data_IF_107479790608
#
_entry.id   IF_107479790608
#
_cell.length_a   1.000
_cell.length_b   1.000
_cell.length_c   1.000
_cell.angle_alpha   90.00
_cell.angle_beta   90.00
_cell.angle_gamma   90.00
#
_symmetry.space_group_name_H-M   'P 1'
#
loop_
_entity.id
_entity.type
_entity.pdbx_description
1 polymer ?
#
# COMPACT_ATOMS: atom_id res chain seq x y z
N UNK A 1 46.67 22.79 26.00
CA UNK A 1 45.45 23.14 25.98
C UNK A 1 45.26 23.52 24.18
N UNK A 2 46.35 22.83 22.92
CA UNK A 2 46.04 22.83 21.14
C UNK A 2 45.62 21.22 20.96
N UNK A 3 45.85 20.36 21.76
CA UNK A 3 45.38 18.99 21.16
C UNK A 3 43.97 18.91 22.02
N UNK A 4 43.74 19.32 22.86
CA UNK A 4 42.12 18.84 22.90
C UNK A 4 40.98 19.79 21.98
N UNK A 5 41.50 20.92 21.32
CA UNK A 5 40.43 21.19 20.70
C UNK A 5 40.42 20.60 19.38
N UNK A 6 41.63 20.45 18.69
CA UNK A 6 41.86 19.39 17.26
C UNK A 6 41.15 17.99 17.52
N UNK A 7 40.60 17.61 18.72
CA UNK A 7 39.38 16.15 18.96
C UNK A 7 38.44 16.72 18.79
N UNK A 8 37.71 17.67 19.57
CA UNK A 8 36.34 18.72 18.98
C UNK A 8 36.04 18.62 17.31
N UNK A 9 36.88 18.80 17.12
CA UNK A 9 36.80 19.42 15.31
C UNK A 9 36.62 18.30 14.09
N UNK A 10 37.50 17.00 14.39
CA UNK A 10 37.35 15.58 14.25
C UNK A 10 36.16 14.91 14.76
N UNK A 11 35.04 15.43 15.43
CA UNK A 11 33.60 14.60 15.89
C UNK A 11 32.75 15.81 15.02
N UNK A 12 32.50 16.74 14.90
CA UNK A 12 31.95 17.59 13.94
C UNK A 12 31.92 17.35 12.52
N UNK A 13 32.92 16.63 12.15
CA UNK A 13 33.22 15.95 10.85
C UNK A 13 32.41 14.45 10.66
N UNK A 14 32.14 13.64 11.87
CA UNK A 14 31.58 12.86 12.12
C UNK A 14 29.72 12.69 12.45
N UNK A 15 29.14 14.39 12.10
CA UNK A 15 27.75 14.29 12.45
C UNK A 15 27.09 13.51 11.12
N UNK A 16 26.49 12.49 11.66
CA UNK A 16 25.75 11.71 10.32
C UNK A 16 25.12 12.96 9.24
N UNK A 17 25.53 13.00 7.98
CA UNK A 17 25.13 13.38 7.00
C UNK A 17 24.15 12.45 7.03
N UNK A 18 22.62 12.65 7.30
CA UNK A 18 21.23 11.92 6.93
C UNK A 18 21.19 12.52 5.62
N UNK A 19 21.55 11.48 5.13
CA UNK A 19 21.23 11.89 3.40
C UNK A 19 19.70 11.64 3.72
N UNK A 20 19.20 12.75 4.12
CA UNK A 20 17.64 12.49 3.67
C UNK A 20 17.18 11.59 2.81
N UNK A 21 16.99 10.28 2.15
CA UNK A 21 16.26 9.82 1.19
C UNK A 21 15.61 10.75 0.39
N UNK A 22 16.43 10.60 -0.62
CA UNK A 22 15.00 11.48 -1.75
C UNK A 22 13.59 10.37 -1.82
N UNK A 23 12.89 11.10 -2.09
CA UNK A 23 11.39 10.34 -2.37
C UNK A 23 12.03 9.05 -3.22
N UNK A 24 12.52 9.60 -4.55
CA UNK A 24 12.71 8.14 -5.14
C UNK A 24 13.68 7.35 -4.76
N UNK A 25 15.11 7.70 -4.37
CA UNK A 25 15.53 6.86 -3.38
C UNK A 25 14.91 5.87 -2.27
N UNK A 26 13.79 6.68 -1.90
CA UNK A 26 12.97 5.78 -0.80
C UNK A 26 11.95 4.71 -1.61
N UNK A 27 11.41 5.12 -2.29
CA UNK A 27 10.41 4.16 -3.70
C UNK A 27 11.51 2.91 -4.24
N UNK A 28 12.67 3.84 -4.58
CA UNK A 28 13.77 2.54 -4.90
C UNK A 28 14.15 1.13 -4.09
N UNK A 29 14.06 2.22 -2.95
CA UNK A 29 14.53 1.13 -1.31
C UNK A 29 13.10 0.45 -1.44
N UNK A 30 11.72 0.56 -0.97
CA UNK A 30 10.69 -0.07 -1.19
C UNK A 30 10.81 -1.44 -1.67
N UNK A 31 10.82 -0.87 -2.94
CA UNK A 31 10.48 -2.11 -4.42
C UNK A 31 11.24 -2.67 -4.35
N UNK A 32 12.92 -2.73 -3.88
CA UNK A 32 13.65 -3.85 -4.02
C UNK A 32 14.38 -4.60 -2.73
N UNK A 33 13.37 -3.92 -1.76
CA UNK A 33 13.19 -4.66 -0.37
C UNK A 33 11.62 -5.83 -0.47
N UNK A 34 10.76 -5.79 -1.77
CA UNK A 34 9.62 -6.20 -1.65
C UNK A 34 10.35 -7.80 -1.64
N UNK A 35 9.87 -8.53 -0.56
CA UNK A 35 9.72 -10.00 -0.94
C UNK A 35 8.29 -10.39 -1.38
N UNK A 36 7.98 -10.47 -2.76
CA UNK A 36 6.77 -10.63 -3.20
C UNK A 36 6.18 -12.46 -2.45
N UNK A 37 6.68 -12.80 -2.32
CA UNK A 37 5.79 -14.30 -1.42
C UNK A 37 5.48 -13.89 -0.16
N UNK A 38 6.49 -13.71 0.66
CA UNK A 38 6.15 -13.32 1.90
C UNK A 38 4.85 -12.75 1.69
N UNK A 39 5.05 -11.22 1.38
CA UNK A 39 3.96 -10.34 1.22
C UNK A 39 2.67 -10.67 0.86
N UNK A 40 2.61 -11.68 0.00
CA UNK A 40 0.93 -12.16 -0.61
C UNK A 40 0.78 -12.65 0.76
N UNK A 41 1.44 -13.44 1.62
CA UNK A 41 1.00 -14.14 2.95
C UNK A 41 0.27 -13.11 3.82
N UNK A 42 1.40 -12.13 3.90
CA UNK A 42 1.01 -10.91 4.93
C UNK A 42 -0.35 -10.44 4.62
N UNK A 43 -0.56 -10.36 3.35
CA UNK A 43 -1.92 -9.63 2.99
C UNK A 43 -2.87 -10.92 3.24
N UNK A 44 -2.75 -11.96 2.79
CA UNK A 44 -3.69 -13.39 3.27
C UNK A 44 -3.90 -13.23 4.96
N UNK A 45 -2.56 -13.05 5.31
CA UNK A 45 -2.75 -12.77 6.95
C UNK A 45 -4.27 -11.71 7.44
N UNK A 46 -3.92 -10.39 6.90
CA UNK A 46 -4.42 -9.01 7.06
C UNK A 46 -5.93 -9.53 6.90
N UNK A 47 -5.84 -10.34 5.48
CA UNK A 47 -7.65 -10.74 5.14
C UNK A 47 -8.67 -11.27 6.58
N UNK A 48 -7.10 -12.56 7.06
CA UNK A 48 -8.23 -13.20 7.18
C UNK A 48 -8.47 -12.62 9.14
N UNK A 49 -7.45 -11.91 9.62
CA UNK A 49 -7.63 -10.90 10.58
C UNK A 49 -8.98 -9.85 10.55
N UNK A 50 -9.07 -9.57 9.38
CA UNK A 50 -10.20 -8.36 9.43
C UNK A 50 -12.33 -9.44 9.01
N UNK A 51 -11.54 -10.78 8.87
CA UNK A 51 -13.12 -11.28 9.00
C UNK A 51 -12.75 -11.75 10.53
N UNK A 52 -11.60 -12.27 11.09
CA UNK A 52 -12.26 -12.45 12.75
C UNK A 52 -13.13 -11.45 13.49
N UNK A 53 -11.99 -9.95 13.39
CA UNK A 53 -12.33 -9.01 13.93
C UNK A 53 -13.92 -8.97 13.30
N UNK A 54 -14.68 -8.44 12.33
CA UNK A 54 -16.17 -8.44 11.73
C UNK A 54 -17.32 -9.30 12.31
N UNK A 55 -16.44 -10.66 13.06
CA UNK A 55 -17.52 -11.57 13.70
C UNK A 55 -18.02 -11.01 15.31
N UNK A 56 -16.91 -10.14 15.64
CA UNK A 56 -16.79 -9.61 17.02
C UNK A 56 -17.76 -9.02 17.71
N UNK A 57 -18.09 -8.59 18.86
CA UNK A 57 -19.16 -7.49 19.35
C UNK A 57 -18.42 -5.96 19.13
N UNK A 58 -19.14 -4.76 18.79
CA UNK A 58 -18.35 -3.74 19.08
C UNK A 58 -17.07 -3.31 19.78
N UNK A 59 -17.37 -3.82 20.96
CA UNK A 59 -16.61 -3.61 22.38
C UNK A 59 -15.13 -4.23 22.07
N UNK A 60 -15.58 -5.59 21.84
CA UNK A 60 -14.46 -6.56 21.21
C UNK A 60 -13.70 -6.04 19.51
N UNK A 61 -14.56 -5.81 19.34
CA UNK A 61 -13.58 -5.17 17.76
C UNK A 61 -12.60 -3.77 18.63
N UNK A 62 -13.25 -2.82 19.22
CA UNK A 62 -12.35 -2.04 19.20
C UNK A 62 -10.80 -2.21 20.26
N UNK A 63 -10.99 -3.24 21.12
CA UNK A 63 -10.07 -3.71 21.80
C UNK A 63 -9.17 -4.56 20.95
N UNK A 64 -9.39 -5.08 19.98
CA UNK A 64 -8.77 -6.30 19.08
C UNK A 64 -7.67 -5.22 17.93
N UNK A 65 -9.04 -4.09 17.62
CA UNK A 65 -7.77 -3.28 16.49
C UNK A 65 -7.18 -2.67 17.62
N UNK A 66 -7.32 -2.24 18.65
CA UNK A 66 -6.06 -1.29 19.05
C UNK A 66 -4.83 -2.10 19.55
N UNK A 67 -5.18 -3.54 20.12
CA UNK A 67 -4.14 -4.53 20.60
C UNK A 67 -3.43 -4.73 19.23
N UNK A 68 -3.91 -4.98 18.10
CA UNK A 68 -3.76 -5.91 16.67
C UNK A 68 -2.21 -4.20 15.82
N UNK A 69 -2.92 -3.08 16.81
CA UNK A 69 -2.20 -1.70 15.56
C UNK A 69 -1.07 -1.68 16.92
N UNK A 70 -0.95 -2.57 18.17
CA UNK A 70 0.23 -1.93 18.88
C UNK A 70 1.12 -3.08 18.81
N UNK A 71 1.22 -3.91 17.76
CA UNK A 71 2.01 -5.23 17.36
C UNK A 71 2.57 -4.73 16.23
N UNK A 72 3.89 -4.46 15.93
CA UNK A 72 4.59 -4.07 15.28
C UNK A 72 5.12 -5.21 14.37
N UNK A 73 4.64 -6.64 15.17
CA UNK A 73 5.20 -8.16 14.17
C UNK A 73 4.30 -8.90 13.72
N UNK A 74 4.19 -9.27 12.66
CA UNK A 74 3.48 -9.64 11.79
C UNK A 74 3.75 -11.67 12.69
N UNK A 75 4.52 -11.97 12.64
CA UNK A 75 4.36 -13.10 13.72
C UNK A 75 3.19 -13.41 14.92
N UNK A 76 3.42 -11.69 15.54
CA UNK A 76 2.59 -11.62 17.02
C UNK A 76 1.08 -11.33 16.42
N UNK A 77 1.13 -10.69 15.42
CA UNK A 77 -0.47 -10.99 14.70
C UNK A 77 -1.15 -12.12 13.96
N UNK A 78 0.03 -12.76 13.24
CA UNK A 78 -0.60 -14.51 13.28
C UNK A 78 -1.36 -14.97 14.37
N UNK A 79 -0.26 -15.31 15.58
CA UNK A 79 -0.63 -15.98 16.75
C UNK A 79 -2.10 -15.67 17.71
N UNK A 80 -2.05 -14.43 17.30
CA UNK A 80 -3.37 -13.61 17.92
C UNK A 80 -4.72 -14.31 17.05
N UNK A 81 -4.12 -14.12 15.59
CA UNK A 81 -5.20 -14.36 14.90
C UNK A 81 -5.68 -15.71 14.72
N UNK A 82 -4.71 -16.59 15.11
CA UNK A 82 -4.92 -17.82 15.22
C UNK A 82 -5.41 -18.37 16.69
N UNK A 83 -5.17 -17.68 17.61
CA UNK A 83 -6.24 -18.12 18.90
C UNK A 83 -7.69 -17.42 18.57
N UNK A 84 -7.97 -16.31 18.44
CA UNK A 84 -8.97 -16.02 17.85
C UNK A 84 -10.39 -16.68 16.99
N UNK A 85 -9.14 -17.38 15.93
CA UNK A 85 -10.10 -18.18 14.78
C UNK A 85 -10.65 -19.62 15.83
N UNK A 86 -9.55 -19.68 16.40
CA UNK A 86 -9.94 -21.53 17.31
C UNK A 86 -11.40 -20.79 18.02
N UNK A 87 -11.50 -19.53 18.62
CA UNK A 87 -12.67 -19.12 19.36
C UNK A 87 -13.73 -18.95 18.84
N UNK A 88 -13.72 -18.71 17.33
CA UNK A 88 -15.14 -18.77 16.16
C UNK A 88 -16.00 -19.87 16.42
N UNK A 89 -17.74 -19.41 16.29
CA UNK A 89 -18.07 -20.24 16.37
C UNK A 89 -18.67 -21.22 15.11
N UNK A 90 -18.58 -22.47 14.65
CA UNK A 90 -18.86 -22.99 14.13
C UNK A 90 -19.60 -22.87 12.57
N UNK A 91 -20.65 -22.48 13.12
CA UNK A 91 -21.66 -21.92 11.93
C UNK A 91 -21.11 -20.55 10.73
N UNK A 92 -20.19 -19.78 11.89
CA UNK A 92 -19.20 -18.80 11.10
C UNK A 92 -18.06 -19.50 10.61
N UNK A 93 -17.34 -20.15 10.99
CA UNK A 93 -16.05 -20.60 10.80
C UNK A 93 -16.17 -21.43 9.12
N UNK A 94 -16.92 -22.36 8.84
CA UNK A 94 -17.02 -23.26 7.43
C UNK A 94 -17.24 -22.07 6.10
N UNK A 95 -17.76 -21.26 6.24
CA UNK A 95 -18.40 -19.77 5.56
C UNK A 95 -16.85 -18.99 5.35
N UNK A 96 -16.29 -18.54 6.22
CA UNK A 96 -15.48 -17.80 6.62
C UNK A 96 -14.12 -18.01 5.38
N UNK A 97 -13.81 -19.62 5.90
CA UNK A 97 -12.64 -20.16 5.67
C UNK A 97 -12.61 -20.78 4.03
N UNK A 98 -13.96 -20.92 3.18
CA UNK A 98 -14.18 -20.41 2.14
C UNK A 98 -13.99 -19.70 1.46
N UNK A 99 -14.48 -18.22 1.82
CA UNK A 99 -14.11 -17.03 1.70
C UNK A 99 -12.72 -16.97 1.95
N UNK A 100 -11.99 -17.08 3.05
CA UNK A 100 -10.58 -16.87 2.74
C UNK A 100 -9.38 -17.69 1.93
N UNK A 101 -10.30 -18.50 1.74
CA UNK A 101 -9.34 -19.84 0.44
C UNK A 101 -9.57 -19.50 -0.43
N UNK A 102 -10.72 -19.10 -1.04
CA UNK A 102 -10.91 -18.06 -2.02
C UNK A 102 -9.76 -16.91 -2.32
N UNK A 103 -10.29 -15.95 -1.58
CA UNK A 103 -9.17 -14.63 -1.72
C UNK A 103 -7.81 -15.38 -2.10
N UNK A 104 -7.01 -16.42 -1.06
CA UNK A 104 -5.95 -16.71 -1.04
C UNK A 104 -5.62 -17.72 -2.56
N UNK A 105 -6.67 -18.12 -3.03
CA UNK A 105 -6.35 -19.29 -4.33
C UNK A 105 -6.52 -17.74 -5.30
N UNK A 106 -6.98 -16.37 -5.47
CA UNK A 106 -6.95 -15.42 -6.43
C UNK A 106 -5.47 -14.78 -6.40
N UNK A 107 -5.13 -14.58 -5.15
CA UNK A 107 -3.86 -13.82 -4.72
C UNK A 107 -2.64 -14.06 -4.87
N UNK A 108 -2.55 -15.93 -5.32
CA UNK A 108 -1.95 -16.66 -5.76
C UNK A 108 -1.78 -16.92 -6.73
N UNK A 109 -2.71 -17.35 -7.68
CA UNK A 109 -2.87 -17.65 -8.74
C UNK A 109 -1.94 -16.97 -9.70
N UNK A 110 -1.99 -15.64 -9.82
CA UNK A 110 -0.62 -14.97 -10.80
C UNK A 110 0.19 -13.71 -10.01
N UNK A 111 0.98 -13.03 -10.64
CA UNK A 111 2.12 -12.47 -10.05
C UNK A 111 0.96 -11.05 -10.35
N UNK A 112 0.79 -10.34 -9.21
CA UNK A 112 0.42 -8.93 -9.67
C UNK A 112 1.33 -7.61 -10.15
N UNK A 113 0.60 -6.87 -10.19
CA UNK A 113 1.24 -5.63 -10.43
C UNK A 113 0.81 -5.24 -8.96
N UNK A 114 2.61 -4.83 -8.45
CA UNK A 114 2.67 -3.95 -6.85
C UNK A 114 3.02 -2.14 -7.50
N UNK A 115 2.10 -1.64 -6.19
CA UNK A 115 1.70 -0.42 -6.82
C UNK A 115 1.43 0.43 -4.87
N UNK A 116 2.81 1.07 -5.01
CA UNK A 116 3.48 1.73 -3.73
C UNK A 116 2.49 2.78 -3.08
N UNK A 117 2.40 2.20 -2.27
CA UNK A 117 1.87 3.65 -1.08
C UNK A 117 2.66 4.72 -0.66
N UNK A 118 2.06 5.81 -0.93
CA UNK A 118 2.47 6.81 -0.39
C UNK A 118 1.83 7.93 0.25
N UNK A 119 2.16 8.76 1.33
CA UNK A 119 1.50 9.49 2.02
C UNK A 119 1.98 10.77 2.13
N UNK A 120 1.45 11.87 2.28
CA UNK A 120 2.01 13.47 2.18
C UNK A 120 2.79 13.63 3.94
N UNK A 121 3.77 14.09 3.58
CA UNK A 121 4.70 14.23 4.11
C UNK A 121 4.16 16.13 4.78
N UNK A 122 4.22 17.01 3.75
CA UNK A 122 3.41 17.92 3.72
C UNK A 122 2.73 18.30 2.76
N UNK A 123 1.93 19.50 2.79
CA UNK A 123 1.31 20.03 1.82
C UNK A 123 1.69 20.06 0.04
N UNK A 124 2.92 19.48 0.06
CA UNK A 124 3.45 19.74 -1.30
C UNK A 124 4.65 18.72 -1.71
N UNK A 125 4.94 18.03 -0.84
CA UNK A 125 5.78 16.90 -0.46
C UNK A 125 4.85 15.82 -0.17
N UNK A 126 5.56 14.61 -1.01
CA UNK A 126 4.86 12.94 -0.29
C UNK A 126 6.56 12.32 0.65
N UNK A 127 6.37 11.28 0.91
CA UNK A 127 7.15 9.82 1.10
C UNK A 127 6.15 8.95 1.06
N UNK A 128 7.15 7.87 1.14
CA UNK A 128 6.55 6.44 0.69
C UNK A 128 6.18 5.81 2.26
N UNK A 129 4.90 5.36 2.25
CA UNK A 129 4.50 4.54 3.32
C UNK A 129 5.18 3.46 3.79
N UNK A 130 6.01 3.60 5.42
CA UNK A 130 6.28 2.56 5.85
C UNK A 130 5.65 1.66 6.55
N UNK A 131 4.52 1.55 6.11
CA UNK A 131 3.34 1.01 7.01
C UNK A 131 3.85 -0.59 6.67
N UNK A 132 2.98 -1.79 7.44
CA UNK A 132 3.34 -3.01 7.59
C UNK A 132 3.39 -3.55 5.96
N UNK A 133 1.87 -2.82 5.88
CA UNK A 133 1.63 -3.35 3.89
C UNK A 133 1.75 -2.11 3.18
N UNK A 134 2.93 -1.87 2.70
CA UNK A 134 2.73 -0.48 1.84
C UNK A 134 2.40 -1.07 0.32
N UNK A 135 2.37 -2.09 -0.36
CA UNK A 135 2.15 -2.39 -1.98
C UNK A 135 0.18 -2.30 -2.05
N UNK A 136 -0.46 -1.88 -2.41
CA UNK A 136 -1.53 -2.69 -3.52
C UNK A 136 -1.47 -2.91 -4.54
N UNK A 137 -2.21 -4.35 -4.71
CA UNK A 137 -2.07 -5.32 -5.83
C UNK A 137 -3.03 -5.50 -6.99
N UNK A 138 -2.74 -4.98 -8.54
CA UNK A 138 -3.45 -5.08 -9.16
C UNK A 138 -3.30 -6.08 -9.61
N UNK A 139 -4.09 -7.19 -10.37
CA UNK A 139 -4.14 -8.13 -11.06
C UNK A 139 -4.92 -8.07 -12.43
N UNK A 140 -4.51 -7.73 -13.28
CA UNK A 140 -4.50 -7.32 -14.29
C UNK A 140 -5.09 -8.38 -15.35
N UNK A 141 -5.97 -9.06 -15.78
CA UNK A 141 -6.25 -9.80 -16.88
C UNK A 141 -6.08 -9.90 -18.41
N UNK A 142 -5.26 -10.83 -18.87
CA UNK A 142 -5.11 -10.55 -20.29
C UNK A 142 -6.11 -10.46 -21.14
N UNK A 143 -6.91 -11.35 -21.49
CA UNK A 143 -7.95 -11.90 -22.15
C UNK A 143 -9.89 -12.01 -21.79
N UNK A 144 -9.47 -11.89 -19.99
CA UNK A 144 -11.50 -12.25 -19.48
C UNK A 144 -11.81 -11.22 -18.23
N UNK A 145 -12.60 -10.42 -18.29
CA UNK A 145 -13.54 -10.14 -17.02
C UNK A 145 -13.22 -9.81 -15.59
N UNK A 146 -12.14 -10.23 -15.51
CA UNK A 146 -11.46 -10.34 -13.76
C UNK A 146 -10.79 -9.71 -13.37
N UNK A 147 -10.36 -8.19 -13.51
CA UNK A 147 -9.41 -7.47 -12.84
C UNK A 147 -9.49 -7.57 -11.29
N UNK A 148 -8.73 -7.56 -10.87
CA UNK A 148 -8.81 -8.10 -9.22
C UNK A 148 -7.93 -7.18 -8.37
N UNK A 149 -8.50 -6.77 -7.66
CA UNK A 149 -7.42 -5.88 -6.56
C UNK A 149 -7.55 -5.60 -5.76
N UNK A 150 -6.78 -5.73 -4.57
CA UNK A 150 -6.05 -5.71 -3.36
C UNK A 150 -5.89 -4.19 -2.71
N UNK A 151 -6.97 -3.32 -1.90
CA UNK A 151 -6.05 -1.58 -1.97
C UNK A 151 -6.00 -2.33 -0.07
N UNK A 152 -4.63 -1.23 0.13
CA UNK A 152 -4.34 -1.86 1.63
C UNK A 152 -4.10 -0.17 1.79
N UNK A 153 -4.60 0.43 2.67
CA UNK A 153 -4.39 1.62 3.89
C UNK A 153 -4.01 1.43 5.28
N UNK A 154 -3.47 2.38 5.46
CA UNK A 154 -2.70 2.39 6.93
C UNK A 154 -2.29 1.42 7.27
N UNK A 155 -1.10 0.66 5.86
CA UNK A 155 -0.31 -0.47 6.50
C UNK A 155 -1.02 -1.88 6.43
N UNK A 156 -2.84 -1.73 6.54
CA UNK A 156 -3.66 -2.96 6.47
C UNK A 156 -4.91 -3.65 5.23
N UNK A 157 -5.23 -4.33 5.12
CA UNK A 157 -5.68 -4.78 3.90
C UNK A 157 -7.00 -3.99 4.04
N UNK A 158 -8.00 -3.71 3.05
CA UNK A 158 -8.60 -2.47 3.00
C UNK A 158 -10.01 -3.19 2.65
N UNK A 159 -10.02 -3.63 1.50
CA UNK A 159 -10.75 -3.94 0.37
C UNK A 159 -9.76 -4.62 -0.91
N UNK A 160 -10.90 -6.11 -1.13
CA UNK A 160 -10.75 -6.64 -2.12
C UNK A 160 -12.12 -7.01 -3.00
N UNK A 161 -11.66 -6.92 -4.70
CA UNK A 161 -12.83 -7.08 -5.29
C UNK A 161 -12.54 -6.87 -6.70
N UNK A 162 -12.86 -7.33 -7.64
CA UNK A 162 -12.77 -7.50 -9.09
C UNK A 162 -13.48 -5.87 -9.55
N UNK A 163 -13.81 -5.29 -9.15
CA UNK A 163 -14.18 -3.66 -9.24
C UNK A 163 -13.30 -2.66 -8.33
N UNK A 164 -13.02 -1.92 -8.79
CA UNK A 164 -11.86 -0.35 -8.45
C UNK A 164 -12.56 0.27 -7.32
N UNK A 165 -13.05 0.81 -6.34
CA UNK A 165 -13.15 0.96 -5.34
C UNK A 165 -13.72 2.20 -5.22
N UNK A 166 -14.33 2.52 -6.26
CA UNK A 166 -14.89 4.14 -6.73
C UNK A 166 -16.43 4.37 -7.07
N UNK A 167 -17.08 5.15 -6.06
CA UNK A 167 -18.55 5.50 -6.43
C UNK A 167 -18.75 6.47 -7.98
N UNK A 168 -17.24 6.63 -8.31
CA UNK A 168 -17.06 7.56 -9.19
C UNK A 168 -17.24 7.01 -10.57
N UNK A 169 -18.44 6.97 -11.74
CA UNK A 169 -18.95 6.45 -12.80
C UNK A 169 -17.30 6.83 -14.09
N UNK A 170 -16.80 7.96 -13.92
CA UNK A 170 -16.12 8.37 -15.05
C UNK A 170 -14.65 7.78 -14.41
N UNK A 171 -14.14 7.25 -13.25
CA UNK A 171 -13.19 6.81 -12.38
C UNK A 171 -13.23 5.03 -12.99
N UNK A 172 -14.46 4.63 -12.52
CA UNK A 172 -14.89 3.01 -12.72
C UNK A 172 -14.54 3.02 -14.34
N UNK A 173 -14.92 3.75 -15.36
CA UNK A 173 -14.83 3.13 -16.26
C UNK A 173 -13.36 3.54 -17.29
N UNK A 174 -12.60 4.46 -16.75
CA UNK A 174 -11.54 4.41 -17.36
C UNK A 174 -10.82 3.79 -16.77
N UNK A 175 -10.56 4.41 -15.55
CA UNK A 175 -9.45 3.26 -14.92
C UNK A 175 -8.35 2.04 -15.09
N UNK A 176 -9.10 0.98 -16.39
CA UNK A 176 -8.72 0.11 -16.84
C UNK A 176 -7.84 0.65 -17.93
N UNK A 177 -8.61 1.49 -18.58
CA UNK A 177 -7.48 2.37 -19.49
C UNK A 177 -6.47 3.09 -19.37
N UNK A 178 -6.09 3.62 -18.34
CA UNK A 178 -5.16 4.55 -17.78
C UNK A 178 -4.07 3.63 -17.10
N UNK A 179 -4.44 2.69 -16.60
CA UNK A 179 -3.36 1.63 -16.14
C UNK A 179 -2.96 1.19 -17.18
N UNK A 180 -3.53 0.70 -18.67
CA UNK A 180 -2.93 0.13 -19.72
C UNK A 180 -1.85 1.05 -20.37
N UNK A 181 -2.57 2.55 -20.22
CA UNK A 181 -2.23 3.47 -20.70
C UNK A 181 -0.40 3.80 -20.39
N UNK A 182 -0.78 4.20 -18.48
CA UNK A 182 1.02 4.11 -17.87
C UNK A 182 1.85 2.91 -18.07
N UNK A 183 1.06 1.99 -18.20
CA UNK A 183 2.13 0.33 -18.60
C UNK A 183 2.80 0.32 -19.76
N UNK A 184 1.87 0.82 -20.60
CA UNK A 184 2.57 0.98 -21.70
C UNK A 184 3.91 2.20 -22.51
N UNK A 185 4.12 3.02 -20.77
CA UNK A 185 4.84 3.98 -21.21
C UNK A 185 6.33 2.95 -20.67
N UNK A 186 6.07 1.64 -19.64
CA UNK A 186 6.98 1.31 -19.23
C UNK A 186 7.34 1.96 -17.71
N UNK A 187 6.70 2.65 -17.12
CA UNK A 187 6.94 3.29 -15.78
C UNK A 187 8.04 2.31 -15.17
N UNK A 188 9.22 2.77 -14.49
CA UNK A 188 10.01 2.15 -13.63
C UNK A 188 9.10 1.54 -12.09
N UNK A 189 8.14 2.28 -11.46
CA UNK A 189 7.32 2.03 -10.52
C UNK A 189 6.14 2.65 -10.77
N UNK A 190 5.12 2.17 -9.93
CA UNK A 190 3.54 2.57 -9.71
C UNK A 190 3.48 2.77 -8.12
N UNK A 191 3.07 4.33 -8.60
CA UNK A 191 2.31 4.75 -6.98
C UNK A 191 1.09 5.45 -6.84
N UNK A 192 0.85 5.45 -5.58
CA UNK A 192 -0.52 5.49 -5.14
C UNK A 192 -0.85 5.70 -4.64
N UNK A 193 -1.08 7.28 -3.56
CA UNK A 193 -1.64 8.26 -2.79
C UNK A 193 -3.09 8.44 -2.81
N UNK A 194 -3.98 7.83 -1.86
CA UNK A 194 -5.24 7.82 -1.40
C UNK A 194 -5.54 9.79 -0.85
N UNK A 195 -4.39 10.61 -0.19
CA UNK A 195 -4.81 11.77 0.25
C UNK A 195 -5.15 12.72 -0.86
N UNK A 196 -4.59 12.35 -2.01
CA UNK A 196 -4.31 13.23 -3.31
C UNK A 196 -5.71 13.81 -3.84
N UNK A 197 -6.57 12.92 -4.40
CA UNK A 197 -7.86 12.76 -4.44
C UNK A 197 -8.51 11.13 -4.90
N UNK A 198 -8.27 10.84 -3.43
CA UNK A 198 -8.59 9.01 -3.25
C UNK A 198 -8.67 8.35 -4.57
N UNK A 199 -9.39 7.83 -4.98
CA UNK A 199 -8.86 6.92 -5.95
C UNK A 199 -8.98 7.51 -7.38
N UNK A 200 -9.23 8.86 -7.55
CA UNK A 200 -8.99 9.35 -8.97
C UNK A 200 -7.27 9.25 -9.04
N UNK A 201 -6.36 9.40 -8.53
CA UNK A 201 -5.20 9.25 -8.97
C UNK A 201 -4.39 8.32 -9.07
N UNK A 202 -3.76 7.58 -10.53
CA UNK A 202 -2.41 6.76 -9.98
C UNK A 202 -1.18 7.62 -10.28
N UNK A 203 -0.07 7.62 -9.84
CA UNK A 203 1.54 8.01 -10.00
C UNK A 203 2.08 7.15 -10.70
N UNK A 204 3.29 7.52 -11.17
CA UNK A 204 4.09 6.58 -11.82
C UNK A 204 5.42 7.21 -11.77
N UNK A 205 6.64 6.59 -11.41
CA UNK A 205 8.33 6.90 -12.14
C UNK A 205 8.49 6.72 -13.41
N UNK A 206 9.09 7.97 -14.13
CA UNK A 206 9.41 7.96 -15.62
C UNK A 206 10.80 8.52 -15.88
N UNK A 207 11.66 7.75 -15.94
CA UNK A 207 13.15 9.09 -16.71
C UNK A 207 13.20 10.01 -15.28
N UNK A 208 13.45 9.42 -14.17
CA UNK A 208 13.23 10.12 -12.64
C UNK A 208 12.81 10.81 -12.22
N UNK A 209 11.51 11.09 -12.65
CA UNK A 209 10.22 11.87 -12.77
C UNK A 209 9.25 11.08 -12.18
N UNK A 210 8.16 11.75 -10.97
CA UNK A 210 7.11 11.74 -10.65
C UNK A 210 6.02 11.79 -11.22
N UNK A 211 4.90 10.89 -12.05
CA UNK A 211 3.52 11.69 -12.83
C UNK A 211 3.15 11.73 -12.18
N UNK A 212 1.47 12.15 -12.14
CA UNK A 212 0.04 11.97 -11.50
C UNK A 212 -0.88 12.13 -12.82
N UNK A 213 -1.64 10.64 -12.66
CA UNK A 213 -2.62 10.35 -13.58
C UNK A 213 -3.94 10.74 -13.18
N UNK A 214 -4.80 11.41 -13.43
CA UNK A 214 -6.06 11.76 -12.79
C UNK A 214 -7.26 11.32 -13.90
N UNK A 215 -7.95 10.42 -13.15
CA UNK A 215 -8.24 8.89 -13.99
C UNK A 215 -10.10 9.73 -14.54
N UNK A 216 -10.50 10.64 -13.91
CA UNK A 216 -11.48 10.93 -14.33
C UNK A 216 -11.23 12.13 -15.28
N UNK A 217 -10.14 13.02 -15.40
CA UNK A 217 -9.98 14.02 -16.08
C UNK A 217 -9.75 13.43 -17.34
N UNK A 218 -8.57 12.29 -17.20
CA UNK A 218 -7.75 11.94 -18.26
C UNK A 218 -6.63 12.38 -18.39
N UNK A 219 -6.27 13.17 -17.68
CA UNK A 219 -5.08 14.47 -17.87
C UNK A 219 -4.24 13.77 -17.15
N UNK A 220 -2.64 13.94 -17.29
CA UNK A 220 -1.56 14.09 -16.64
C UNK A 220 -0.46 14.80 -16.19
N UNK A 221 0.36 15.16 -15.54
CA UNK A 221 1.24 16.34 -15.04
C UNK A 221 2.19 15.30 -14.03
N UNK A 222 3.39 16.08 -14.22
CA UNK A 222 4.55 16.10 -13.22
C UNK A 222 4.05 16.77 -12.33
N UNK A 223 4.71 15.83 -11.30
CA UNK A 223 4.01 15.92 -9.15
C UNK A 223 4.30 17.16 -8.75
N UNK A 224 5.17 18.21 -9.14
CA UNK A 224 5.61 19.45 -9.41
C UNK A 224 4.82 20.42 -9.88
N UNK A 225 4.44 19.96 -10.78
CA UNK A 225 3.50 20.91 -11.32
C UNK A 225 1.87 20.79 -10.50
N UNK A 226 1.41 19.43 -10.66
CA UNK A 226 -0.03 18.69 -10.06
C UNK A 226 0.00 19.78 -9.04
N UNK A 227 1.29 19.53 -7.94
CA UNK A 227 0.82 20.44 -6.42
C UNK A 227 0.60 21.87 -6.58
N UNK A 228 0.90 22.43 -7.96
CA UNK A 228 0.92 24.10 -8.13
C UNK A 228 -0.81 24.19 -8.41
N UNK A 229 -1.53 23.14 -9.33
CA UNK A 229 -2.26 23.60 -10.20
C UNK A 229 -3.61 22.89 -9.16
N UNK A 230 -2.99 22.02 -7.94
CA UNK A 230 -3.70 21.55 -6.87
C UNK A 230 -3.56 21.32 -5.37
N UNK A 231 -3.79 22.62 -5.07
CA UNK A 231 -2.90 23.02 -3.40
C UNK A 231 -4.08 22.03 -2.62
N UNK A 232 -3.55 21.41 -1.84
CA UNK A 232 -4.18 20.68 -0.54
C UNK A 232 -3.75 21.49 0.65
#
# INVERSE_FOLDING_TARGET
MKKMFLFLLLSVMFAPVSYSQTLIQQIENAYNTLDSVSYIEDIILSYRGDWVIRYKGYEERVDLLTALDYFDSIPRQKQIIDSLWENLTLRSKTTIEEQINEFSDIVRATTPVYILNLIPQDKKTLQVDTGKLPFNLFYLGKHSKNNFYVFVHNGEYAYGQDTYPTVSRPIGKNIRKVLRKIMRKQPKYLLFCPELEEMNTILYVLNDKIYVYRVAQMKEYELSDYFKHFPH
#
